data_IF_763131734030
#
_entry.id   IF_763131734030
#
_cell.length_a   1.000
_cell.length_b   1.000
_cell.length_c   1.000
_cell.angle_alpha   90.00
_cell.angle_beta   90.00
_cell.angle_gamma   90.00
#
_symmetry.space_group_name_H-M   'P 1'
#
loop_
_entity.id
_entity.type
_entity.pdbx_description
1 polymer ?
#
# COMPACT_ATOMS: atom_id res chain seq x y z
N UNK A 1 -1.27 28.16 -27.81
CA UNK A 1 0.03 28.03 -26.50
C UNK A 1 -0.76 27.51 -25.54
N UNK A 2 -1.43 28.55 -24.50
CA UNK A 2 -1.80 28.14 -23.80
C UNK A 2 -3.05 26.58 -23.32
N UNK A 3 -3.57 25.95 -23.78
CA UNK A 3 -4.03 25.43 -24.03
C UNK A 3 -3.71 24.01 -24.03
N UNK A 4 -2.32 23.93 -24.43
CA UNK A 4 -1.64 22.71 -24.70
C UNK A 4 -0.52 22.39 -23.37
N UNK A 5 -0.10 23.25 -22.63
CA UNK A 5 -0.10 23.15 -21.13
C UNK A 5 -0.67 22.97 -20.06
N UNK A 6 -2.26 23.19 -20.10
CA UNK A 6 -3.36 22.94 -19.18
C UNK A 6 -3.03 21.20 -19.27
N UNK A 7 -3.31 20.44 -20.75
CA UNK A 7 -3.86 19.48 -20.97
C UNK A 7 -2.35 18.55 -20.31
N UNK A 8 -1.20 18.89 -20.68
CA UNK A 8 0.19 18.38 -20.11
C UNK A 8 -0.42 18.50 -18.44
N UNK A 9 -0.29 19.18 -18.11
CA UNK A 9 -0.36 19.58 -16.61
C UNK A 9 -1.36 18.66 -16.23
N UNK A 10 -2.93 18.37 -16.83
CA UNK A 10 -3.94 17.73 -15.91
C UNK A 10 -2.95 16.16 -16.60
N UNK A 11 -2.75 15.57 -17.52
CA UNK A 11 -1.87 14.42 -17.75
C UNK A 11 -1.13 13.69 -16.30
N UNK A 12 0.06 15.14 -16.08
CA UNK A 12 0.80 14.94 -14.95
C UNK A 12 0.24 14.32 -13.77
N UNK A 13 -0.94 14.98 -13.59
CA UNK A 13 -1.76 15.22 -12.14
C UNK A 13 -2.21 14.46 -12.38
N UNK A 14 -3.13 13.32 -13.44
CA UNK A 14 -3.65 11.90 -13.38
C UNK A 14 -2.23 10.65 -13.25
N UNK A 15 -1.35 10.99 -13.87
CA UNK A 15 -0.29 9.88 -13.76
C UNK A 15 0.14 9.76 -12.13
N UNK A 16 0.14 10.75 -11.57
CA UNK A 16 1.11 11.00 -9.85
C UNK A 16 -0.16 10.61 -9.15
N UNK A 17 -1.49 10.91 -9.39
CA UNK A 17 -2.71 9.51 -8.46
C UNK A 17 -2.45 8.48 -8.59
N UNK A 18 -2.28 8.20 -10.04
CA UNK A 18 -2.68 6.21 -9.93
C UNK A 18 -1.28 5.84 -9.56
N UNK A 19 -0.38 6.28 -8.70
CA UNK A 19 0.42 5.63 -8.05
C UNK A 19 -0.10 5.75 -6.50
N UNK A 20 -1.27 6.32 -6.07
CA UNK A 20 -1.67 6.40 -4.66
C UNK A 20 -2.62 5.52 -4.38
N UNK A 21 -2.86 4.74 -3.35
CA UNK A 21 -3.74 4.20 -2.72
C UNK A 21 -3.53 2.75 -1.70
N UNK A 22 -4.31 2.21 -1.95
CA UNK A 22 -4.23 0.63 -1.28
C UNK A 22 -4.00 -0.66 -2.36
N UNK A 23 -2.88 -1.36 -2.57
CA UNK A 23 -2.99 -2.17 -2.98
C UNK A 23 -3.16 -3.65 -2.10
N UNK A 24 -3.72 -4.34 -2.73
CA UNK A 24 -4.30 -5.97 -2.35
C UNK A 24 -3.65 -7.15 -2.86
N UNK A 25 -2.59 -7.58 -2.43
CA UNK A 25 -2.26 -9.16 -2.59
C UNK A 25 -2.93 -9.80 -1.97
N UNK A 26 -3.36 -11.12 -2.87
CA UNK A 26 -4.35 -12.14 -2.14
C UNK A 26 -3.48 -13.32 -2.56
N UNK A 27 -3.26 -14.53 -1.30
CA UNK A 27 -3.26 -15.74 -2.29
C UNK A 27 -3.96 -16.55 -3.14
N UNK A 28 -3.14 -17.88 -3.35
CA UNK A 28 -4.08 -18.72 -4.67
C UNK A 28 -5.17 -19.01 -4.68
N UNK A 29 -5.76 -19.15 -3.22
CA UNK A 29 -7.31 -19.35 -2.33
C UNK A 29 -8.14 -18.05 -2.40
N UNK A 30 -7.50 -17.18 -2.96
CA UNK A 30 -8.32 -15.83 -3.19
C UNK A 30 -8.62 -15.25 -1.56
N UNK A 31 -7.73 -15.86 -0.47
CA UNK A 31 -7.57 -14.66 0.97
C UNK A 31 -6.75 -13.43 0.44
N UNK A 32 -7.09 -12.57 1.65
CA UNK A 32 -6.15 -11.40 1.56
C UNK A 32 -5.04 -11.82 2.44
N UNK A 33 -3.69 -11.89 1.72
CA UNK A 33 -2.44 -11.69 1.42
C UNK A 33 -1.40 -10.49 2.70
N UNK A 34 -1.70 -9.52 1.48
CA UNK A 34 -0.96 -8.04 2.11
C UNK A 34 -2.19 -7.11 1.59
N UNK A 35 -2.39 -6.07 2.69
CA UNK A 35 -2.57 -4.14 1.70
C UNK A 35 -1.29 -3.61 2.29
N UNK A 36 -0.92 -2.69 1.31
CA UNK A 36 -0.40 -1.85 1.24
C UNK A 36 -0.30 -0.45 0.58
N UNK A 37 -0.15 0.67 1.48
CA UNK A 37 -0.68 1.87 0.83
C UNK A 37 0.33 2.38 0.51
N UNK A 38 0.35 3.60 -0.97
CA UNK A 38 1.80 3.65 -1.54
C UNK A 38 0.44 5.09 -2.19
N UNK A 39 2.12 6.09 -1.82
CA UNK A 39 1.82 7.36 -1.89
C UNK A 39 2.95 8.53 -2.87
N UNK A 40 2.61 8.01 -3.80
CA UNK A 40 3.57 8.58 -5.07
C UNK A 40 4.63 8.29 -5.61
N UNK A 41 3.89 6.48 -5.67
CA UNK A 41 4.79 5.54 -5.83
C UNK A 41 5.60 4.59 -5.03
N UNK A 42 5.82 5.20 -4.16
CA UNK A 42 6.85 4.79 -3.07
C UNK A 42 5.38 4.22 -1.63
N UNK A 43 5.79 2.76 -1.15
CA UNK A 43 5.38 2.74 0.52
C UNK A 43 5.40 3.63 1.30
N UNK A 44 4.04 4.42 1.72
CA UNK A 44 3.63 5.36 2.70
C UNK A 44 2.10 5.28 3.09
N UNK A 45 2.04 5.01 4.05
CA UNK A 45 0.51 4.20 5.33
C UNK A 45 1.07 3.18 5.98
N UNK A 46 -0.13 2.67 6.53
CA UNK A 46 -0.50 1.37 7.01
C UNK A 46 -0.45 0.43 5.44
N UNK A 47 0.40 -0.51 6.40
CA UNK A 47 0.96 -1.99 5.96
C UNK A 47 0.54 -3.21 6.78
N UNK A 48 -0.23 -3.82 5.95
CA UNK A 48 -0.91 -5.25 6.80
C UNK A 48 -0.26 -6.26 6.11
N UNK A 49 -0.38 -7.84 6.55
CA UNK A 49 0.44 -9.08 6.09
C UNK A 49 -0.86 -10.04 6.76
N UNK A 50 -1.06 -11.03 6.36
CA UNK A 50 -2.17 -11.95 6.61
C UNK A 50 -1.14 -13.60 6.63
N UNK A 51 -2.00 -14.56 7.15
CA UNK A 51 -1.67 -15.71 6.86
C UNK A 51 -2.84 -16.05 6.24
N UNK A 52 -2.00 -17.55 5.13
CA UNK A 52 -3.13 -17.95 4.56
C UNK A 52 -4.29 -18.71 4.83
N UNK A 53 -4.72 -18.29 6.19
CA UNK A 53 -6.38 -18.09 7.21
C UNK A 53 -6.79 -17.86 7.27
N UNK A 54 -6.23 -16.19 6.60
CA UNK A 54 -6.94 -14.46 6.96
C UNK A 54 -6.54 -14.06 8.24
N UNK A 55 -5.90 -14.64 9.28
CA UNK A 55 -5.16 -13.94 10.43
C UNK A 55 -4.21 -12.72 10.22
N UNK A 56 -4.27 -11.57 10.97
CA UNK A 56 -3.25 -11.06 11.01
C UNK A 56 -2.01 -11.20 10.98
N UNK A 57 -1.27 -11.18 10.52
CA UNK A 57 0.39 -11.63 10.30
C UNK A 57 1.41 -10.40 10.92
N UNK A 58 1.64 -9.19 10.50
CA UNK A 58 2.42 -8.00 10.93
C UNK A 58 1.14 -7.13 10.29
N UNK A 59 1.69 -5.90 10.97
CA UNK A 59 1.48 -4.21 10.44
C UNK A 59 2.42 -3.98 10.98
N UNK A 60 2.44 -2.82 10.18
CA UNK A 60 3.31 -1.69 10.35
C UNK A 60 2.99 -0.64 9.75
N UNK A 61 3.48 0.84 10.32
CA UNK A 61 3.50 1.76 9.24
C UNK A 61 4.34 2.26 8.51
N UNK A 62 4.82 2.94 7.30
CA UNK A 62 5.88 2.79 6.22
C UNK A 62 5.44 4.85 6.07
N UNK A 63 7.12 5.52 6.11
CA UNK A 63 6.65 7.05 5.98
C UNK A 63 8.23 7.18 5.91
N UNK A 64 7.92 7.96 4.17
CA UNK A 64 8.89 8.28 3.84
C UNK A 64 10.23 6.67 3.32
N UNK A 65 9.54 5.24 2.77
CA UNK A 65 9.89 4.05 2.55
C UNK A 65 10.90 3.58 4.09
N UNK A 66 10.99 4.53 5.49
CA UNK A 66 11.13 3.84 6.30
C UNK A 66 9.42 3.07 7.30
N UNK A 67 10.02 2.43 7.88
CA UNK A 67 9.00 2.14 9.28
C UNK A 67 9.10 2.78 9.99
N UNK A 68 7.97 3.71 10.36
CA UNK A 68 7.92 3.99 11.85
C UNK A 68 6.99 3.97 12.63
N UNK A 69 7.42 3.06 13.97
CA UNK A 69 6.94 2.87 15.44
C UNK A 69 6.47 1.51 15.25
N UNK A 70 6.13 1.05 15.96
CA UNK A 70 5.80 -0.14 16.28
C UNK A 70 5.34 -1.50 15.24
N UNK A 71 6.24 -2.53 14.97
CA UNK A 71 5.91 -3.33 14.50
C UNK A 71 4.98 -4.42 15.27
N UNK A 72 3.97 -4.87 14.72
CA UNK A 72 3.35 -5.56 15.40
C UNK A 72 3.66 -7.19 14.76
N UNK A 73 3.64 -8.07 15.42
CA UNK A 73 4.03 -9.34 14.87
C UNK A 73 3.24 -10.30 15.25
N UNK A 74 2.42 -11.56 15.23
CA UNK A 74 1.06 -12.12 15.17
C UNK A 74 1.94 -13.91 14.86
N UNK A 75 1.50 -14.62 15.45
CA UNK A 75 1.80 -16.24 15.37
C UNK A 75 0.45 -16.41 14.73
N UNK A 76 0.90 -17.38 13.91
CA UNK A 76 -0.13 -18.22 13.20
C UNK A 76 -1.19 -18.61 14.45
N UNK A 77 -0.70 -19.57 15.33
CA UNK A 77 -1.61 -19.94 16.37
C UNK A 77 -1.69 -18.74 17.72
N UNK A 78 -1.98 -17.81 17.58
CA UNK A 78 -2.29 -16.57 18.45
C UNK A 78 -1.69 -16.39 19.92
N UNK A 79 -0.23 -17.59 19.85
CA UNK A 79 0.30 -17.04 20.82
C UNK A 79 1.31 -15.81 20.45
#
# INVERSE_FOLDING_TARGET
>A
MKNLYAIIFLLFITITNAQNGEVKKYYDNGQLKSSLTYLNGELNGPCKSYYENGKLKAMATVINGKTEGLVKTYFENGQ
#
